data_IF_238803434746
#
_entry.id   IF_238803434746
#
_cell.length_a   1.000
_cell.length_b   1.000
_cell.length_c   1.000
_cell.angle_alpha   90.00
_cell.angle_beta   90.00
_cell.angle_gamma   90.00
#
_symmetry.space_group_name_H-M   'P 1'
#
loop_
_entity.id
_entity.type
_entity.pdbx_description
1 polymer ?
#
# COMPACT_ATOMS: atom_id res chain seq x y z
N UNK A 1 -24.49 20.11 77.83
CA UNK A 1 -25.36 20.71 76.24
C UNK A 1 -24.38 20.75 75.32
N UNK A 2 -24.28 19.56 74.33
CA UNK A 2 -23.39 19.46 73.71
C UNK A 2 -23.94 20.28 72.18
N UNK A 3 -23.13 21.02 71.61
CA UNK A 3 -23.79 21.68 70.31
C UNK A 3 -22.76 20.59 69.31
N UNK A 4 -23.47 20.04 68.69
CA UNK A 4 -23.85 19.34 67.86
C UNK A 4 -23.34 20.03 66.55
N UNK A 5 -22.12 20.19 66.05
CA UNK A 5 -21.59 21.58 64.51
C UNK A 5 -22.24 20.21 63.39
N UNK A 6 -23.22 19.99 62.59
CA UNK A 6 -23.92 19.92 61.50
C UNK A 6 -22.78 20.74 60.50
N UNK A 7 -21.95 20.04 60.02
CA UNK A 7 -21.23 20.59 58.53
C UNK A 7 -22.10 20.11 57.55
N UNK A 8 -22.60 21.20 57.18
CA UNK A 8 -23.93 21.56 55.95
C UNK A 8 -22.95 20.64 54.50
N UNK A 9 -22.85 19.50 54.06
CA UNK A 9 -22.22 19.20 52.85
C UNK A 9 -22.72 20.00 52.02
N UNK A 10 -22.24 20.75 51.54
CA UNK A 10 -22.38 21.93 50.08
C UNK A 10 -23.04 21.01 49.28
N UNK A 11 -23.87 21.06 48.72
CA UNK A 11 -24.19 20.18 47.48
C UNK A 11 -23.43 20.10 46.12
N UNK A 12 -22.89 19.28 45.39
CA UNK A 12 -22.27 19.00 44.70
C UNK A 12 -22.32 19.73 43.32
N UNK A 13 -22.91 20.52 43.06
CA UNK A 13 -23.38 21.68 42.19
C UNK A 13 -22.42 22.71 42.44
N UNK A 14 -22.86 23.37 43.88
CA UNK A 14 -22.51 24.52 44.52
C UNK A 14 -20.52 24.20 44.46
N UNK A 15 -20.23 23.09 44.89
CA UNK A 15 -18.31 22.62 44.43
C UNK A 15 -18.37 22.43 43.19
N UNK A 16 -19.08 22.43 42.68
CA UNK A 16 -18.95 22.79 40.77
C UNK A 16 -18.71 23.75 40.09
N UNK A 17 -20.08 24.30 40.42
CA UNK A 17 -19.94 25.72 39.78
C UNK A 17 -18.87 26.37 40.51
N UNK A 18 -18.79 26.88 41.51
CA UNK A 18 -17.03 27.66 42.29
C UNK A 18 -16.18 27.35 41.54
N UNK A 19 -15.61 26.07 40.94
CA UNK A 19 -15.05 25.84 40.67
C UNK A 19 -14.58 26.04 38.92
N UNK A 20 -15.69 26.17 38.39
CA UNK A 20 -16.15 26.17 37.15
C UNK A 20 -15.89 28.68 37.05
N UNK A 21 -16.14 28.89 37.81
CA UNK A 21 -16.36 30.02 38.53
C UNK A 21 -14.87 30.87 38.54
N UNK A 22 -14.06 29.77 39.36
CA UNK A 22 -12.80 30.24 39.68
C UNK A 22 -11.96 30.06 38.77
N UNK A 23 -12.32 29.08 37.63
CA UNK A 23 -11.00 28.70 36.59
C UNK A 23 -11.41 29.08 34.83
N UNK A 24 -12.69 30.36 35.37
CA UNK A 24 -13.97 30.39 34.00
C UNK A 24 -12.68 30.94 32.69
N UNK A 25 -11.45 31.69 33.17
CA UNK A 25 -10.33 32.09 32.50
C UNK A 25 -10.02 31.50 31.76
N UNK A 26 -9.28 30.60 32.39
CA UNK A 26 -8.65 29.25 31.52
C UNK A 26 -9.45 28.14 30.87
N UNK A 27 -10.59 27.78 31.51
CA UNK A 27 -11.41 27.34 30.50
C UNK A 27 -11.58 27.89 29.03
N UNK A 28 -12.13 29.36 29.68
CA UNK A 28 -12.59 30.34 28.13
C UNK A 28 -10.89 30.05 27.31
N UNK A 29 -10.16 30.37 27.80
CA UNK A 29 -8.81 30.10 26.87
C UNK A 29 -8.50 28.67 26.22
N UNK A 30 -8.96 27.93 26.95
CA UNK A 30 -9.10 26.48 26.40
C UNK A 30 -9.29 26.43 25.54
N UNK A 31 -11.18 26.55 25.31
CA UNK A 31 -11.90 26.56 24.29
C UNK A 31 -11.69 27.21 23.32
N UNK A 32 -11.08 28.27 23.17
CA UNK A 32 -10.90 29.13 21.87
C UNK A 32 -9.54 28.62 21.88
N UNK A 33 -8.30 28.21 22.11
CA UNK A 33 -7.04 27.66 22.04
C UNK A 33 -7.71 26.08 20.74
N UNK A 34 -8.70 25.47 21.35
CA UNK A 34 -9.02 24.22 20.56
C UNK A 34 -9.95 24.51 19.15
N UNK A 35 -10.89 25.61 19.46
CA UNK A 35 -11.40 25.78 17.88
C UNK A 35 -10.29 26.59 17.17
N UNK A 36 -9.44 27.26 17.39
CA UNK A 36 -8.22 27.70 16.67
C UNK A 36 -7.50 26.61 16.07
N UNK A 37 -7.13 25.33 16.71
CA UNK A 37 -6.53 23.98 16.79
C UNK A 37 -7.52 23.63 15.30
N UNK A 38 -8.84 23.46 15.67
CA UNK A 38 -9.80 23.04 14.54
C UNK A 38 -9.56 24.07 13.58
N UNK A 39 -9.93 24.73 13.55
CA UNK A 39 -9.86 26.14 12.40
C UNK A 39 -8.61 25.67 11.65
N UNK A 40 -7.10 26.01 12.21
CA UNK A 40 -6.14 25.56 11.22
C UNK A 40 -5.84 24.11 10.78
N UNK A 41 -6.82 23.38 11.24
CA UNK A 41 -6.70 21.45 10.70
C UNK A 41 -7.80 22.02 9.87
N UNK A 42 -8.69 22.37 9.74
CA UNK A 42 -9.67 22.13 8.57
C UNK A 42 -9.46 23.06 7.49
N UNK A 43 -8.67 23.94 7.83
CA UNK A 43 -8.26 24.86 6.65
C UNK A 43 -7.03 23.72 5.88
N UNK A 44 -5.61 23.48 6.34
CA UNK A 44 -4.83 22.63 6.49
C UNK A 44 -5.37 20.94 5.52
N UNK A 45 -6.56 20.69 6.27
CA UNK A 45 -7.01 19.29 5.60
C UNK A 45 -7.76 19.96 4.05
N UNK A 46 -8.87 20.81 3.86
CA UNK A 46 -9.28 21.39 3.03
C UNK A 46 -8.03 22.17 1.75
N UNK A 47 -7.05 22.47 2.16
CA UNK A 47 -5.97 22.73 1.21
C UNK A 47 -5.09 21.52 0.37
N UNK A 48 -4.76 19.99 1.16
CA UNK A 48 -4.36 18.79 1.31
C UNK A 48 -4.84 18.47 0.33
N UNK A 49 -6.55 18.44 0.24
CA UNK A 49 -7.36 17.69 -0.13
C UNK A 49 -7.92 18.43 -1.69
N UNK A 50 -7.76 19.71 -1.72
CA UNK A 50 -7.62 20.02 -3.23
C UNK A 50 -6.61 20.01 -3.73
N UNK A 51 -5.51 19.76 -3.53
CA UNK A 51 -3.78 19.58 -3.86
C UNK A 51 -4.25 17.94 -4.64
N UNK A 52 -4.33 17.30 -3.85
CA UNK A 52 -4.31 15.64 -4.19
C UNK A 52 -5.72 15.66 -4.94
N UNK A 53 -6.45 16.36 -5.10
CA UNK A 53 -7.45 16.34 -6.29
C UNK A 53 -7.32 16.61 -8.00
N UNK A 54 -6.64 17.60 -7.51
CA UNK A 54 -5.63 18.47 -8.72
C UNK A 54 -4.51 17.57 -9.23
N UNK A 55 -4.03 16.77 -8.51
CA UNK A 55 -2.52 16.03 -9.16
C UNK A 55 -3.58 14.92 -9.32
N UNK A 56 -4.36 14.17 -8.76
CA UNK A 56 -4.93 13.09 -9.61
C UNK A 56 -5.83 13.18 -10.88
N UNK A 57 -6.57 14.61 -11.23
CA UNK A 57 -7.28 14.73 -12.21
C UNK A 57 -6.24 15.13 -13.67
N UNK A 58 -5.12 15.90 -12.83
CA UNK A 58 -4.13 15.51 -13.96
C UNK A 58 -2.93 14.55 -14.34
N UNK A 59 -3.38 13.60 -13.63
CA UNK A 59 -2.51 12.17 -13.65
C UNK A 59 -3.50 11.56 -14.52
N UNK A 60 -5.13 11.44 -14.62
CA UNK A 60 -6.02 11.06 -15.07
C UNK A 60 -6.33 11.84 -16.38
N UNK A 61 -5.94 12.73 -16.90
CA UNK A 61 -5.55 13.18 -17.96
C UNK A 61 -4.69 13.15 -19.23
N UNK A 62 -3.35 12.93 -18.11
CA UNK A 62 -2.03 12.14 -19.17
C UNK A 62 -2.49 10.57 -19.09
N UNK A 63 -3.01 9.97 -18.27
CA UNK A 63 -3.34 8.38 -18.65
C UNK A 63 -4.34 8.57 -19.57
N UNK A 64 -6.16 9.16 -19.66
CA UNK A 64 -6.67 9.11 -20.88
C UNK A 64 -5.79 9.67 -22.31
N UNK A 65 -4.81 10.59 -22.39
CA UNK A 65 -4.47 10.92 -23.57
C UNK A 65 -3.83 9.43 -23.77
N UNK A 66 -2.68 9.23 -23.37
CA UNK A 66 -2.04 7.78 -23.33
C UNK A 66 -3.01 6.51 -24.11
N UNK A 67 -4.00 6.55 -22.84
CA UNK A 67 -5.40 5.45 -23.56
C UNK A 67 -6.04 5.37 -24.91
N UNK A 68 -5.62 6.94 -25.41
CA UNK A 68 -6.07 7.18 -26.66
C UNK A 68 -5.24 7.25 -28.24
N UNK A 69 -3.84 6.61 -27.79
CA UNK A 69 -2.78 6.39 -28.49
C UNK A 69 -3.09 5.05 -29.05
N UNK A 70 -3.29 4.96 -30.53
CA UNK A 70 -3.53 4.10 -31.34
C UNK A 70 -1.97 3.50 -31.49
N UNK A 71 -1.50 1.93 -32.08
CA UNK A 71 -0.39 0.98 -32.19
C UNK A 71 0.76 1.85 -32.88
N UNK A 72 0.39 3.00 -33.87
CA UNK A 72 1.66 3.83 -34.30
C UNK A 72 1.85 4.73 -33.51
N UNK A 73 1.58 5.63 -32.74
CA UNK A 73 1.55 6.32 -32.10
C UNK A 73 1.99 6.27 -30.34
N UNK A 74 1.72 5.20 -29.95
CA UNK A 74 1.83 4.57 -28.40
C UNK A 74 3.07 4.87 -27.79
N UNK A 75 4.05 4.64 -28.39
CA UNK A 75 5.39 4.86 -28.22
C UNK A 75 5.37 6.30 -28.01
N UNK A 76 5.50 7.36 -28.70
CA UNK A 76 5.54 8.32 -29.14
C UNK A 76 5.21 9.16 -27.87
N UNK A 77 3.56 8.86 -27.34
CA UNK A 77 2.76 9.23 -25.93
C UNK A 77 2.99 8.93 -24.69
N UNK A 78 3.78 7.49 -24.68
CA UNK A 78 4.50 7.05 -23.96
C UNK A 78 5.84 7.99 -23.49
N UNK A 79 6.41 8.00 -24.54
CA UNK A 79 8.00 9.40 -24.41
C UNK A 79 7.49 10.79 -23.82
N UNK A 80 6.25 10.98 -24.46
CA UNK A 80 5.32 12.39 -23.39
C UNK A 80 5.10 12.28 -22.21
N UNK A 81 4.12 10.92 -21.82
CA UNK A 81 3.64 11.23 -20.74
C UNK A 81 4.48 10.43 -19.81
N UNK A 82 5.55 9.84 -20.00
CA UNK A 82 6.70 9.64 -18.59
C UNK A 82 7.46 10.50 -17.71
N UNK A 83 7.73 11.95 -18.49
CA UNK A 83 8.16 13.05 -17.63
C UNK A 83 7.44 13.48 -16.80
N UNK A 84 6.05 13.36 -17.43
CA UNK A 84 5.18 14.43 -17.17
C UNK A 84 4.32 13.42 -15.46
N UNK A 85 4.37 11.83 -15.37
CA UNK A 85 4.33 11.64 -14.30
C UNK A 85 5.25 11.00 -13.26
N UNK A 86 6.50 11.15 -13.78
CA UNK A 86 7.42 10.99 -13.10
C UNK A 86 7.86 12.25 -12.29
N UNK A 87 7.30 13.55 -12.61
CA UNK A 87 7.48 14.87 -12.24
C UNK A 87 5.96 14.81 -10.83
N UNK A 88 5.00 14.24 -11.29
CA UNK A 88 4.23 14.18 -10.38
C UNK A 88 4.04 13.43 -9.14
N UNK A 89 4.87 12.19 -9.39
CA UNK A 89 5.63 11.04 -8.83
C UNK A 89 6.47 11.91 -7.58
N UNK A 90 7.28 12.22 -8.06
CA UNK A 90 8.11 13.39 -6.93
C UNK A 90 7.69 14.54 -6.20
N UNK A 91 6.83 15.30 -6.78
CA UNK A 91 6.33 16.40 -6.36
C UNK A 91 5.04 15.96 -4.77
N UNK A 92 4.47 14.91 -5.64
CA UNK A 92 3.74 14.14 -4.40
C UNK A 92 3.67 12.82 -3.57
N UNK A 93 5.77 12.73 -3.03
CA UNK A 93 5.73 11.60 -3.03
C UNK A 93 4.92 11.52 -1.08
N UNK A 94 4.91 9.87 -1.11
CA UNK A 94 4.26 9.93 0.31
C UNK A 94 3.17 10.01 0.40
N UNK A 95 2.13 10.47 -0.75
CA UNK A 95 0.28 10.79 -0.85
C UNK A 95 0.36 9.68 -1.91
N UNK A 96 -1.50 10.10 -2.08
CA UNK A 96 -1.94 9.24 -2.97
C UNK A 96 -1.93 9.43 -4.74
N UNK A 97 -1.52 10.16 -4.75
CA UNK A 97 -1.09 11.23 -5.97
C UNK A 97 0.50 10.93 -6.51
N UNK A 98 1.15 10.84 -5.61
CA UNK A 98 2.54 10.19 -5.95
C UNK A 98 2.68 8.56 -5.80
N UNK A 99 1.79 8.01 -5.17
CA UNK A 99 1.74 5.99 -5.30
C UNK A 99 1.19 6.18 -6.85
N UNK A 100 -0.14 6.68 -7.11
CA UNK A 100 -0.91 5.94 -8.33
C UNK A 100 0.10 6.70 -9.64
N UNK A 101 1.33 8.02 -9.14
CA UNK A 101 1.83 8.36 -10.29
C UNK A 101 3.00 7.32 -10.49
N UNK A 102 3.25 6.96 -9.43
CA UNK A 102 4.63 5.89 -9.49
C UNK A 102 4.27 4.18 -10.10
N UNK A 103 2.75 3.84 -10.03
CA UNK A 103 2.78 3.06 -10.55
C UNK A 103 2.08 3.44 -12.14
N UNK A 104 1.99 4.64 -12.54
CA UNK A 104 1.41 4.80 -13.90
C UNK A 104 2.98 4.94 -14.43
N UNK A 105 4.00 5.43 -13.70
CA UNK A 105 5.25 5.39 -14.69
C UNK A 105 5.87 3.85 -15.06
N UNK A 106 5.73 2.93 -13.73
CA UNK A 106 6.11 1.61 -13.75
C UNK A 106 5.82 0.89 -14.85
N UNK A 107 4.02 0.92 -15.51
CA UNK A 107 3.87 0.33 -16.39
C UNK A 107 3.69 1.09 -17.42
N UNK A 108 4.47 2.43 -17.73
CA UNK A 108 5.07 2.58 -18.82
C UNK A 108 6.33 2.02 -19.00
N UNK A 109 7.32 2.05 -17.82
CA UNK A 109 8.77 1.33 -18.12
C UNK A 109 8.12 -0.24 -18.23
N UNK A 110 7.68 -0.70 -18.02
CA UNK A 110 7.05 -2.33 -17.85
C UNK A 110 6.67 -2.41 -19.82
N UNK A 111 5.83 -1.86 -19.96
CA UNK A 111 5.86 -2.00 -21.55
C UNK A 111 6.77 -0.97 -22.61
N UNK A 112 7.66 -0.78 -22.29
CA UNK A 112 9.21 -0.33 -22.71
C UNK A 112 9.91 -1.21 -22.44
N UNK A 113 10.41 -2.43 -21.60
CA UNK A 113 10.65 -3.53 -20.93
C UNK A 113 12.41 -3.22 -20.34
N UNK A 114 11.89 -1.66 -20.07
CA UNK A 114 12.50 -0.95 -18.96
C UNK A 114 12.41 -1.75 -17.66
N UNK A 115 12.67 -3.15 -17.12
CA UNK A 115 12.23 -3.73 -16.04
C UNK A 115 13.16 -3.13 -15.05
N UNK A 116 13.91 -2.54 -14.88
CA UNK A 116 15.06 -1.72 -13.79
C UNK A 116 13.76 -0.45 -13.03
N UNK A 117 13.96 0.21 -14.24
CA UNK A 117 13.27 1.33 -13.86
C UNK A 117 12.04 0.90 -13.47
N UNK A 118 11.19 0.13 -14.03
CA UNK A 118 10.04 -0.36 -13.66
C UNK A 118 9.79 -0.47 -12.37
N UNK A 119 10.74 -1.76 -12.02
CA UNK A 119 11.10 -1.95 -10.65
C UNK A 119 11.15 -0.98 -9.48
N UNK A 120 11.85 -0.03 -9.85
CA UNK A 120 12.17 0.97 -8.86
C UNK A 120 10.63 2.13 -8.90
N UNK A 121 9.87 2.06 -9.42
CA UNK A 121 9.03 2.92 -9.57
C UNK A 121 7.67 2.03 -9.14
N UNK A 122 7.65 0.67 -9.44
CA UNK A 122 6.82 -0.22 -8.24
C UNK A 122 7.09 -0.14 -6.87
N UNK A 123 8.33 0.20 -6.78
CA UNK A 123 9.11 -0.12 -4.84
C UNK A 123 8.60 1.55 -4.27
N UNK A 124 8.53 2.41 -4.97
CA UNK A 124 8.56 4.02 -4.51
C UNK A 124 6.86 4.05 -4.34
N UNK A 125 6.60 3.50 -4.73
CA UNK A 125 4.90 3.09 -4.83
C UNK A 125 4.62 2.61 -3.10
N UNK A 126 5.26 1.68 -2.77
CA UNK A 126 5.18 1.03 -1.68
C UNK A 126 4.97 1.78 -0.12
N UNK A 127 5.92 2.91 -0.78
CA UNK A 127 6.73 3.86 0.54
C UNK A 127 5.51 4.57 0.95
N UNK A 128 4.20 4.62 0.46
CA UNK A 128 3.24 5.34 0.98
C UNK A 128 2.57 4.54 2.06
N UNK A 129 2.19 5.82 3.08
CA UNK A 129 1.63 4.94 4.43
C UNK A 129 0.21 4.46 3.98
N UNK A 130 -0.54 4.68 3.36
CA UNK A 130 -1.45 3.92 3.13
C UNK A 130 -1.53 3.35 1.63
N UNK A 131 -0.69 2.88 1.45
CA UNK A 131 -0.51 1.95 0.21
C UNK A 131 -1.58 0.28 0.66
N UNK A 132 -1.81 0.12 1.72
CA UNK A 132 -2.91 -1.09 1.73
C UNK A 132 -2.93 -2.26 0.94
N UNK A 133 -3.24 -2.95 0.25
CA UNK A 133 -3.66 -3.87 -0.84
C UNK A 133 -2.73 -3.90 -1.99
N UNK A 134 -2.90 -2.26 -2.37
CA UNK A 134 -2.04 -1.79 -3.84
C UNK A 134 -0.35 -1.90 -3.41
N UNK A 135 0.08 -2.31 -2.11
CA UNK A 135 1.49 -2.60 -1.85
C UNK A 135 1.96 -4.40 -2.04
N UNK A 136 1.09 -4.94 -1.78
CA UNK A 136 1.32 -6.11 -2.40
C UNK A 136 1.08 -6.36 -4.16
N UNK A 137 -0.15 -5.44 -4.71
CA UNK A 137 0.40 -5.39 -6.28
C UNK A 137 1.45 -4.74 -6.66
N UNK A 138 2.27 -3.55 -6.04
CA UNK A 138 3.53 -3.19 -6.53
C UNK A 138 4.21 -4.52 -6.10
N UNK A 139 4.78 -5.01 -5.12
CA UNK A 139 6.01 -6.12 -4.55
C UNK A 139 5.74 -7.29 -5.60
N UNK A 140 4.46 -7.66 -6.27
CA UNK A 140 3.99 -8.57 -6.94
C UNK A 140 5.43 -8.19 -7.93
N UNK A 141 4.46 -7.03 -8.65
CA UNK A 141 5.05 -6.17 -10.52
C UNK A 141 6.73 -6.41 -9.82
N UNK A 142 7.34 -5.90 -8.90
CA UNK A 142 8.13 -5.61 -8.39
C UNK A 142 9.19 -6.62 -8.48
N UNK A 143 8.89 -7.91 -8.42
CA UNK A 143 9.05 -9.66 -8.22
C UNK A 143 9.37 -10.05 -9.81
N UNK A 144 7.92 -9.31 -10.38
CA UNK A 144 7.90 -9.85 -12.19
C UNK A 144 9.68 -9.35 -12.63
N UNK A 145 9.50 -7.62 -12.49
CA UNK A 145 10.93 -6.87 -13.10
C UNK A 145 11.91 -7.57 -12.48
N UNK A 146 12.14 -8.23 -11.71
CA UNK A 146 13.64 -8.87 -10.85
C UNK A 146 13.26 -10.22 -12.12
N UNK A 147 12.58 -10.85 -11.80
CA UNK A 147 12.56 -12.60 -13.18
C UNK A 147 13.09 -11.95 -14.22
N UNK A 148 12.49 -11.12 -14.80
CA UNK A 148 12.81 -10.30 -16.20
C UNK A 148 14.19 -10.38 -16.14
N UNK A 149 14.68 -9.43 -14.90
CA UNK A 149 16.08 -9.38 -14.84
C UNK A 149 17.50 -10.40 -14.59
N UNK A 150 16.81 -11.48 -14.15
CA UNK A 150 17.29 -12.47 -14.14
C UNK A 150 17.39 -12.54 -12.29
N UNK A 151 16.91 -11.27 -11.54
CA UNK A 151 17.71 -11.36 -10.16
C UNK A 151 16.96 -12.09 -9.44
N UNK A 152 16.75 -13.55 -9.61
CA UNK A 152 15.81 -14.57 -8.26
C UNK A 152 15.25 -14.25 -6.84
N UNK A 153 16.81 -14.20 -6.64
CA UNK A 153 16.66 -13.95 -4.86
C UNK A 153 15.90 -12.53 -4.97
N UNK A 154 16.26 -11.62 -5.40
CA UNK A 154 15.52 -10.23 -5.37
C UNK A 154 13.71 -10.65 -5.30
N UNK A 155 13.72 -11.65 -6.54
CA UNK A 155 12.43 -11.96 -7.00
C UNK A 155 11.56 -12.77 -5.77
N UNK A 156 11.94 -13.87 -4.97
CA UNK A 156 11.74 -14.47 -3.89
C UNK A 156 11.76 -13.62 -3.17
N UNK A 157 12.56 -12.65 -2.84
CA UNK A 157 12.41 -11.29 -1.75
C UNK A 157 10.96 -10.84 -1.50
N UNK A 158 10.73 -9.91 -2.92
CA UNK A 158 9.76 -9.07 -3.42
C UNK A 158 8.36 -9.79 -3.01
N UNK A 159 8.20 -11.60 -3.97
CA UNK A 159 6.85 -12.13 -3.68
C UNK A 159 6.60 -12.61 -2.48
N UNK A 160 7.76 -13.00 -1.12
CA UNK A 160 7.60 -12.64 0.17
C UNK A 160 6.75 -11.69 0.80
N UNK A 161 7.07 -10.77 0.39
CA UNK A 161 6.75 -9.03 0.99
C UNK A 161 5.20 -9.15 0.42
N UNK A 162 5.37 -9.16 -0.67
CA UNK A 162 3.41 -9.12 -1.45
C UNK A 162 2.88 -10.41 -0.59
N UNK A 163 3.28 -11.31 0.13
CA UNK A 163 2.17 -12.20 0.59
C UNK A 163 2.32 -11.97 1.93
N UNK A 164 3.42 -11.27 2.78
CA UNK A 164 3.20 -10.59 3.68
C UNK A 164 2.46 -9.07 4.16
N UNK A 165 1.95 -8.90 3.18
CA UNK A 165 1.24 -7.61 2.89
C UNK A 165 -0.33 -7.70 3.23
N UNK A 166 -0.99 -7.16 4.46
CA UNK A 166 -2.60 -7.33 4.70
C UNK A 166 -3.40 -7.48 3.59
N UNK A 167 -4.30 -8.03 3.63
CA UNK A 167 -5.15 -8.05 2.67
C UNK A 167 -5.17 -8.22 1.61
N UNK A 168 -3.73 -9.39 0.88
CA UNK A 168 -3.35 -9.95 -0.25
C UNK A 168 -4.77 -10.60 -0.88
N UNK A 169 -5.38 -9.93 -1.96
CA UNK A 169 -6.40 -10.94 -2.39
C UNK A 169 -6.06 -12.22 -3.31
N UNK A 170 -4.62 -12.28 -3.74
CA UNK A 170 -4.19 -13.00 -5.01
C UNK A 170 -3.07 -13.91 -4.18
N UNK A 171 -2.82 -14.14 -3.05
CA UNK A 171 -1.88 -15.05 -2.32
C UNK A 171 -1.74 -16.48 -3.10
N UNK A 172 -2.90 -17.28 -3.38
CA UNK A 172 -2.74 -18.30 -4.06
C UNK A 172 -1.81 -17.91 -5.15
N UNK A 173 -2.02 -17.28 -6.29
CA UNK A 173 -0.90 -16.85 -7.50
C UNK A 173 0.56 -16.78 -6.86
N UNK A 174 0.43 -15.64 -5.68
CA UNK A 174 1.94 -15.22 -5.64
C UNK A 174 2.75 -16.45 -4.38
N UNK A 175 1.91 -17.46 -4.04
CA UNK A 175 2.90 -18.66 -3.33
C UNK A 175 2.96 -19.95 -4.46
N UNK A 176 2.19 -19.64 -5.42
CA UNK A 176 2.41 -20.50 -6.91
C UNK A 176 4.24 -20.10 -7.16
N UNK A 177 4.10 -18.94 -7.65
CA UNK A 177 5.17 -18.05 -7.70
C UNK A 177 6.25 -18.37 -7.76
N UNK A 178 6.45 -18.20 -6.26
CA UNK A 178 7.90 -18.06 -5.21
C UNK A 178 7.70 -19.71 -5.04
N UNK A 179 7.16 -20.64 -5.29
CA UNK A 179 7.05 -22.20 -5.54
C UNK A 179 7.58 -22.56 -6.77
N UNK A 180 7.67 -21.82 -7.66
CA UNK A 180 8.33 -21.92 -9.29
C UNK A 180 9.73 -21.68 -8.94
N UNK A 181 9.70 -20.52 -8.50
CA UNK A 181 10.90 -19.79 -8.22
C UNK A 181 12.18 -20.71 -7.27
N UNK A 182 11.45 -21.35 -6.73
CA UNK A 182 12.32 -21.78 -5.26
C UNK A 182 12.72 -23.60 -5.72
N UNK A 183 12.03 -23.54 -6.86
CA UNK A 183 12.08 -25.18 -7.53
C UNK A 183 13.22 -24.76 -8.53
N UNK A 184 13.24 -23.79 -9.17
CA UNK A 184 14.09 -23.22 -10.28
C UNK A 184 15.56 -23.52 -9.84
N UNK A 185 15.70 -22.86 -8.56
CA UNK A 185 17.16 -22.63 -7.79
C UNK A 185 17.29 -24.32 -7.14
N UNK A 186 16.44 -25.11 -7.48
CA UNK A 186 16.54 -26.32 -6.53
C UNK A 186 16.03 -26.76 -4.70
N UNK A 187 15.83 -25.36 -4.49
CA UNK A 187 15.41 -25.54 -3.15
C UNK A 187 13.67 -26.36 -3.05
N UNK A 188 13.82 -27.66 -3.53
CA UNK A 188 12.58 -28.48 -3.91
C UNK A 188 11.97 -28.98 -2.62
N UNK A 189 12.35 -28.28 -1.05
CA UNK A 189 11.58 -28.71 0.30
C UNK A 189 10.96 -27.44 0.43
N UNK A 190 11.21 -26.38 0.51
CA UNK A 190 10.25 -24.79 0.49
C UNK A 190 9.70 -24.97 -1.14
N UNK A 191 9.96 -25.24 -2.04
CA UNK A 191 8.97 -25.44 -3.17
C UNK A 191 7.94 -26.02 -2.62
N UNK A 192 8.27 -27.41 -2.33
CA UNK A 192 7.04 -28.55 -1.85
C UNK A 192 6.20 -26.97 -0.69
N UNK A 193 6.56 -26.62 0.21
CA UNK A 193 5.89 -26.15 1.05
C UNK A 193 5.42 -25.07 0.59
N UNK A 194 5.48 -24.07 -0.39
CA UNK A 194 4.57 -23.40 -0.72
C UNK A 194 3.14 -24.22 -1.72
N UNK A 195 3.75 -24.89 -2.37
CA UNK A 195 2.60 -25.58 -3.23
C UNK A 195 1.96 -26.31 -2.03
N UNK A 196 2.18 -27.42 -0.96
CA UNK A 196 1.12 -27.59 0.06
C UNK A 196 0.11 -26.13 0.59
N UNK A 197 0.71 -25.45 0.87
CA UNK A 197 -0.05 -24.22 1.21
C UNK A 197 -1.06 -24.12 0.70
N UNK A 198 -0.78 -23.70 -1.03
CA UNK A 198 -2.18 -23.85 -1.58
C UNK A 198 -3.07 -24.51 -1.61
N UNK A 199 -2.59 -25.82 -1.23
CA UNK A 199 -3.56 -27.04 -1.19
C UNK A 199 -4.60 -26.95 0.19
N UNK A 200 -4.13 -26.29 1.23
CA UNK A 200 -4.52 -26.54 2.31
C UNK A 200 -5.54 -25.33 2.34
N UNK A 201 -5.21 -24.04 1.88
CA UNK A 201 -5.50 -23.01 2.57
C UNK A 201 -6.37 -22.48 1.08
N UNK A 202 -6.19 -22.84 -0.44
CA UNK A 202 -6.57 -22.70 -1.62
C UNK A 202 -7.43 -23.48 -2.37
N UNK A 203 -8.17 -24.45 -1.64
CA UNK A 203 -8.14 -26.22 -2.61
C UNK A 203 -9.22 -25.62 -3.61
N UNK A 204 -9.44 -25.04 -3.53
CA UNK A 204 -10.61 -24.28 -5.39
C UNK A 204 -9.89 -23.71 -6.22
N UNK A 205 -8.82 -22.92 -5.87
CA UNK A 205 -8.13 -22.04 -6.65
C UNK A 205 -7.74 -22.84 -7.87
N UNK A 206 -7.61 -22.13 -9.17
CA UNK A 206 -6.69 -22.55 -10.47
C UNK A 206 -5.29 -22.84 -9.92
N UNK A 207 -5.03 -22.26 -9.07
CA UNK A 207 -3.13 -21.92 -9.19
C UNK A 207 -2.77 -23.61 -8.20
N UNK A 208 -3.86 -23.94 -6.95
CA UNK A 208 -3.68 -25.13 -6.43
C UNK A 208 -3.89 -26.26 -7.50
N UNK A 209 -4.24 -26.17 -8.68
CA UNK A 209 -4.39 -27.61 -9.49
C UNK A 209 -2.93 -27.74 -10.11
N UNK A 210 -2.16 -26.66 -10.20
CA UNK A 210 -1.01 -26.41 -10.74
C UNK A 210 0.18 -26.89 -9.88
N UNK A 211 -0.16 -26.10 -8.69
CA UNK A 211 0.58 -26.54 -7.78
C UNK A 211 0.73 -28.16 -7.44
N UNK A 212 -0.42 -28.87 -7.14
CA UNK A 212 -0.75 -30.19 -6.72
C UNK A 212 0.05 -31.41 -8.19
N UNK A 213 0.12 -31.03 -9.24
CA UNK A 213 0.71 -31.37 -10.54
C UNK A 213 2.02 -31.15 -10.40
N UNK A 214 2.80 -29.74 -9.67
CA UNK A 214 4.24 -29.86 -9.35
C UNK A 214 4.26 -30.87 -8.38
N UNK A 215 4.19 -31.08 -7.25
CA UNK A 215 4.20 -31.67 -6.18
C UNK A 215 4.24 -33.20 -6.40
N UNK A 216 3.42 -33.68 -7.37
CA UNK A 216 3.16 -35.31 -7.78
C UNK A 216 4.96 -35.27 -8.90
N UNK A 217 5.25 -34.09 -9.79
CA UNK A 217 6.05 -34.75 -10.36
C UNK A 217 7.47 -34.31 -9.18
N UNK A 218 7.55 -33.51 -8.81
CA UNK A 218 8.88 -33.53 -7.81
C UNK A 218 8.78 -35.14 -6.85
N UNK A 219 7.91 -35.43 -6.79
CA UNK A 219 7.71 -36.90 -5.73
C UNK A 219 8.32 -37.78 -6.94
N UNK A 220 7.93 -38.31 -7.78
CA UNK A 220 8.27 -38.75 -8.79
C UNK A 220 9.60 -38.78 -9.35
N UNK A 221 10.62 -37.87 -9.40
CA UNK A 221 11.46 -37.38 -9.47
C UNK A 221 12.27 -37.68 -8.37
N UNK A 222 11.82 -38.10 -7.18
CA UNK A 222 12.60 -38.03 -5.65
C UNK A 222 12.54 -36.96 -5.11
N UNK A 223 12.81 -36.04 -5.63
CA UNK A 223 13.20 -34.27 -4.95
C UNK A 223 12.55 -33.63 -3.61
N UNK A 224 11.29 -35.06 -3.51
CA UNK A 224 10.59 -34.86 -2.23
C UNK A 224 10.41 -36.07 -1.76
N UNK A 225 9.62 -35.85 -0.62
CA UNK A 225 9.17 -37.18 0.03
C UNK A 225 7.96 -37.21 -0.22
#
# INVERSE_FOLDING_TARGET
>A
MAEKNTEEKKPLADKVSGFLAKYRVLFIGVIVALIIVAIVWGVISSVTTSSHQKGLNQLDSIIYTLSKADEASVDTARDVALPQVLELAEKNKGNIVGLRSSMAAAEIYFSQEKWGEARDCWLAATTTKNAGYTAAVCYYNAAVCSEELAEVDLAIDYYKKAISTPDCEFESHLLFSLGRLLEGKGDYTAAAENYSNLKDNYPSDSWTSLAESRLIALKAEGKIQ
#
